data_IF_520029369475
#
_entry.id   IF_520029369475
#
_cell.length_a   1.000
_cell.length_b   1.000
_cell.length_c   1.000
_cell.angle_alpha   90.00
_cell.angle_beta   90.00
_cell.angle_gamma   90.00
#
_symmetry.space_group_name_H-M   'P 1'
#
loop_
_entity.id
_entity.type
_entity.pdbx_description
1 polymer ?
#
# COMPACT_ATOMS: atom_id res chain seq x y z
N UNK A 1 8.77 -3.25 -1.46
CA UNK A 1 7.51 -3.82 -0.24
C UNK A 1 6.36 -4.12 -0.80
N UNK A 2 5.85 -3.31 -2.09
CA UNK A 2 4.54 -3.59 -2.31
C UNK A 2 3.94 -4.67 -3.64
N UNK A 3 5.41 -4.40 -4.14
CA UNK A 3 5.23 -5.12 -5.72
C UNK A 3 6.33 -6.81 -4.80
N UNK A 4 7.00 -6.62 -3.83
CA UNK A 4 7.36 -8.22 -3.83
C UNK A 4 6.34 -8.80 -2.50
N UNK A 5 5.42 -8.04 -2.03
CA UNK A 5 4.09 -8.42 -1.25
C UNK A 5 3.68 -9.40 -1.89
N UNK A 6 3.20 -8.77 -3.50
CA UNK A 6 2.08 -9.31 -4.63
C UNK A 6 2.65 -10.45 -4.95
N UNK A 7 3.95 -10.07 -5.16
CA UNK A 7 4.71 -11.29 -6.24
C UNK A 7 4.81 -12.89 -5.66
N UNK A 8 5.14 -12.57 -3.73
CA UNK A 8 4.80 -13.83 -2.89
C UNK A 8 3.58 -14.12 -2.90
N UNK A 9 2.05 -13.40 -3.02
CA UNK A 9 1.17 -14.12 -2.87
C UNK A 9 0.94 -14.81 -4.20
N UNK A 10 1.24 -13.76 -5.67
CA UNK A 10 0.60 -14.84 -6.99
C UNK A 10 1.69 -16.23 -6.71
N UNK A 11 2.87 -16.31 -6.27
CA UNK A 11 3.48 -17.37 -6.04
C UNK A 11 2.67 -18.44 -4.94
N UNK A 12 2.51 -17.97 -3.61
CA UNK A 12 1.67 -19.11 -3.19
C UNK A 12 0.39 -19.27 -3.24
N UNK A 13 -0.50 -18.62 -4.47
CA UNK A 13 -1.70 -19.58 -5.09
C UNK A 13 -1.36 -20.29 -6.21
N UNK A 14 -0.36 -20.89 -6.51
CA UNK A 14 0.38 -21.58 -7.04
C UNK A 14 0.46 -22.83 -6.64
N UNK A 15 0.70 -23.15 -4.78
CA UNK A 15 0.93 -24.20 -4.07
C UNK A 15 -0.15 -24.10 -3.32
N UNK A 16 -1.16 -23.63 -3.26
CA UNK A 16 -2.12 -24.11 -2.49
C UNK A 16 -3.59 -23.50 -3.64
N UNK A 17 -4.07 -25.13 -3.17
CA UNK A 17 -5.23 -24.77 -4.44
C UNK A 17 -6.95 -25.18 -3.37
N UNK A 18 -7.23 -24.21 -2.68
CA UNK A 18 -8.17 -23.70 -1.76
C UNK A 18 -8.84 -23.72 -2.70
N UNK A 19 -10.17 -23.94 -2.09
CA UNK A 19 -11.79 -23.88 -2.96
C UNK A 19 -12.37 -22.55 -2.32
N UNK A 20 -13.22 -21.96 -3.34
CA UNK A 20 -13.74 -20.72 -2.61
C UNK A 20 -14.87 -21.10 -1.51
N UNK A 21 -15.53 -20.49 -0.86
CA UNK A 21 -16.85 -20.91 0.34
C UNK A 21 -17.86 -20.43 -1.07
N UNK A 22 -17.92 -19.84 -1.93
CA UNK A 22 -18.53 -19.10 -3.13
C UNK A 22 -19.32 -20.21 -3.61
N UNK A 23 -18.25 -21.43 -3.93
CA UNK A 23 -18.00 -23.06 -4.55
C UNK A 23 -18.77 -23.65 -3.65
N UNK A 24 -18.26 -23.82 -2.42
CA UNK A 24 -18.17 -25.15 -1.79
C UNK A 24 -19.89 -24.92 -0.71
N UNK A 25 -20.60 -23.76 -0.55
CA UNK A 25 -21.49 -23.39 0.22
C UNK A 25 -22.77 -22.87 -0.91
N UNK A 26 -23.72 -23.76 -1.06
CA UNK A 26 -24.71 -23.42 -2.12
C UNK A 26 -25.62 -22.47 -1.31
N UNK A 27 -25.84 -21.98 -0.33
CA UNK A 27 -26.38 -21.09 0.27
C UNK A 27 -25.96 -19.91 0.64
N UNK A 28 -24.53 -19.25 0.08
CA UNK A 28 -24.13 -17.88 0.28
C UNK A 28 -24.81 -17.06 -1.17
N UNK A 29 -25.32 -15.98 -0.51
CA UNK A 29 -25.53 -14.93 -1.05
C UNK A 29 -24.65 -14.40 -1.44
N UNK A 30 -24.02 -14.41 -2.76
CA UNK A 30 -22.73 -13.59 -3.33
C UNK A 30 -23.23 -12.63 -4.11
N UNK A 31 -22.79 -11.29 -4.10
CA UNK A 31 -23.01 -10.15 -4.22
C UNK A 31 -22.27 -10.22 -5.98
N UNK A 32 -21.28 -10.74 -6.28
CA UNK A 32 -20.24 -11.07 -7.00
C UNK A 32 -20.05 -11.89 -7.44
N UNK A 33 -20.19 -12.74 -9.19
CA UNK A 33 -20.01 -13.88 -9.68
C UNK A 33 -18.60 -14.83 -8.80
N UNK A 34 -18.98 -16.24 -8.16
CA UNK A 34 -17.57 -16.73 -7.58
C UNK A 34 -16.54 -16.66 -8.77
N UNK A 35 -15.31 -16.25 -8.70
CA UNK A 35 -14.54 -16.05 -9.79
C UNK A 35 -13.71 -18.23 -10.54
N UNK A 36 -13.47 -17.90 -12.11
CA UNK A 36 -13.44 -19.42 -12.06
C UNK A 36 -12.90 -20.34 -11.10
N UNK A 37 -13.12 -22.01 -11.98
CA UNK A 37 -11.96 -22.58 -10.51
C UNK A 37 -10.67 -22.80 -10.57
N UNK A 38 -9.93 -21.67 -11.53
CA UNK A 38 -8.38 -21.70 -11.24
C UNK A 38 -8.10 -20.42 -10.25
N UNK A 39 -8.92 -19.72 -9.93
CA UNK A 39 -8.34 -18.63 -8.90
C UNK A 39 -8.74 -18.99 -7.48
N UNK A 40 -7.50 -19.93 -6.38
CA UNK A 40 -7.74 -20.38 -5.57
C UNK A 40 -8.19 -19.53 -4.31
N UNK A 41 -8.72 -19.53 -3.23
CA UNK A 41 -9.21 -18.53 -1.99
C UNK A 41 -7.83 -18.07 -1.40
N UNK A 42 -6.78 -19.02 -1.66
CA UNK A 42 -5.88 -18.75 -0.32
C UNK A 42 -4.04 -17.91 -1.03
N UNK A 43 -3.64 -16.96 -0.86
CA UNK A 43 -3.98 -16.18 -0.10
C UNK A 43 -5.02 -14.98 -0.68
N UNK A 44 -5.83 -14.57 0.14
CA UNK A 44 -6.78 -13.37 -0.60
C UNK A 44 -5.66 -11.91 -1.05
N UNK A 45 -6.11 -12.39 -3.11
CA UNK A 45 -5.38 -11.11 -3.52
C UNK A 45 -5.62 -9.27 -2.87
N UNK A 46 -7.12 -9.79 -2.65
CA UNK A 46 -7.33 -8.15 -2.46
C UNK A 46 -6.79 -7.55 -1.19
N UNK A 47 -6.92 -8.64 -0.01
CA UNK A 47 -6.45 -8.09 1.34
C UNK A 47 -4.70 -8.32 1.18
N UNK A 48 -4.22 -9.18 0.06
CA UNK A 48 -2.79 -8.75 0.33
C UNK A 48 -2.36 -7.30 -0.63
N UNK A 49 -2.72 -6.83 -1.45
CA UNK A 49 -2.66 -5.61 -1.46
C UNK A 49 -3.14 -4.56 -0.98
N UNK A 50 -4.50 -4.63 0.11
CA UNK A 50 -5.26 -3.38 0.48
C UNK A 50 -4.19 -3.21 1.61
N UNK A 51 -3.62 -4.55 2.43
CA UNK A 51 -2.88 -4.42 3.50
C UNK A 51 -1.30 -3.77 3.41
N UNK A 52 -0.87 -4.18 1.85
CA UNK A 52 0.50 -4.09 1.65
C UNK A 52 0.52 -2.57 1.28
N UNK A 53 -0.62 -1.55 0.50
CA UNK A 53 -0.35 -0.38 0.61
C UNK A 53 -0.73 0.27 1.27
N UNK A 54 -1.62 0.10 2.50
CA UNK A 54 -1.75 1.16 3.44
C UNK A 54 -1.01 0.59 4.62
N UNK A 55 0.03 -0.23 4.68
CA UNK A 55 1.16 -0.09 5.07
C UNK A 55 2.48 0.20 4.58
N UNK A 56 2.69 0.61 3.65
CA UNK A 56 3.21 1.98 2.64
C UNK A 56 2.85 2.83 2.92
N UNK A 57 1.57 3.33 2.77
CA UNK A 57 1.61 5.08 3.34
C UNK A 57 1.84 4.85 5.06
N UNK A 58 1.90 4.00 5.66
CA UNK A 58 2.17 4.30 6.90
C UNK A 58 3.20 4.68 7.10
N UNK A 59 4.44 3.97 6.50
CA UNK A 59 5.73 4.01 6.85
C UNK A 59 6.40 5.49 6.01
N UNK A 60 5.51 6.75 5.16
CA UNK A 60 5.49 7.71 4.76
C UNK A 60 4.74 8.44 5.59
N UNK A 61 3.46 8.19 6.13
CA UNK A 61 2.34 9.10 6.41
C UNK A 61 2.11 8.68 7.47
N UNK A 62 2.18 9.05 8.87
CA UNK A 62 1.24 7.89 9.65
C UNK A 62 -0.19 8.15 9.78
N UNK A 63 -1.16 9.62 9.45
CA UNK A 63 -2.19 9.89 9.73
C UNK A 63 -3.17 9.23 8.37
N UNK A 64 -2.46 9.41 7.31
CA UNK A 64 -2.90 8.83 5.92
C UNK A 64 -3.34 7.42 6.08
N UNK A 65 -2.09 6.72 6.57
CA UNK A 65 -1.40 5.05 6.90
C UNK A 65 -2.56 4.62 7.67
N UNK A 66 -3.12 5.28 8.85
CA UNK A 66 -3.96 5.17 9.96
C UNK A 66 -5.21 4.64 9.05
N UNK A 67 -5.58 5.38 8.41
CA UNK A 67 -6.81 5.57 8.15
C UNK A 67 -7.12 3.71 6.88
N UNK A 68 -5.69 4.48 5.95
CA UNK A 68 -5.70 2.85 4.67
C UNK A 68 -5.64 2.10 5.47
N UNK A 69 -4.89 1.90 6.72
CA UNK A 69 -5.06 0.24 7.40
C UNK A 69 -6.63 0.15 7.63
N UNK A 70 -7.53 0.91 7.98
CA UNK A 70 -8.71 0.77 8.86
C UNK A 70 -9.51 -0.09 7.61
N UNK A 71 -9.22 0.38 6.00
CA UNK A 71 -9.99 0.67 4.88
C UNK A 71 -9.63 -0.35 4.17
N UNK A 72 -8.32 -0.97 4.98
CA UNK A 72 -7.75 -2.60 4.34
C UNK A 72 -8.64 -3.39 5.22
N UNK A 73 -8.71 -3.40 6.44
CA UNK A 73 -9.50 -4.04 7.46
C UNK A 73 -11.28 -4.30 7.59
N UNK A 74 -11.32 -3.11 6.87
CA UNK A 74 -13.10 -3.00 6.04
C UNK A 74 -13.59 -3.71 4.91
N UNK A 75 -12.20 -3.71 3.88
CA UNK A 75 -11.80 -4.62 2.79
C UNK A 75 -11.89 -5.59 3.29
N UNK A 76 -11.00 -6.54 4.08
CA UNK A 76 -10.84 -7.81 4.40
C UNK A 76 -12.20 -8.58 4.74
N UNK A 77 -12.87 -7.53 5.77
CA UNK A 77 -13.96 -8.09 6.54
C UNK A 77 -14.64 -8.58 5.20
N UNK A 78 -15.49 -7.35 4.43
CA UNK A 78 -16.17 -7.21 3.05
C UNK A 78 -16.14 -8.84 2.20
N UNK A 79 -14.77 -9.26 2.40
CA UNK A 79 -14.20 -10.25 1.50
C UNK A 79 -15.09 -11.73 2.55
N UNK A 80 -15.02 -11.46 3.75
CA UNK A 80 -15.87 -12.78 4.11
C UNK A 80 -16.77 -12.97 4.33
N UNK A 81 -17.16 -11.65 4.51
CA UNK A 81 -18.80 -11.14 4.65
C UNK A 81 -19.91 -11.60 3.39
N UNK A 82 -19.79 -11.26 2.62
CA UNK A 82 -19.54 -11.72 1.10
C UNK A 82 -19.54 -13.23 0.60
N UNK A 83 -18.88 -14.39 1.31
CA UNK A 83 -18.01 -15.48 1.46
C UNK A 83 -17.55 -15.90 0.39
N UNK A 84 -16.31 -14.63 0.09
CA UNK A 84 -15.49 -15.39 -1.45
C UNK A 84 -14.22 -15.55 -0.62
N UNK A 85 -13.80 -15.52 0.59
CA UNK A 85 -12.73 -15.88 1.34
C UNK A 85 -13.05 -16.22 2.80
N UNK A 86 -12.30 -17.29 3.26
CA UNK A 86 -12.41 -17.77 4.76
C UNK A 86 -11.99 -16.78 5.70
N UNK A 87 -11.95 -17.00 6.83
CA UNK A 87 -11.44 -15.72 7.94
C UNK A 87 -9.94 -15.69 7.52
N UNK A 88 -9.74 -17.09 7.78
CA UNK A 88 -8.35 -17.47 7.80
C UNK A 88 -7.29 -17.02 6.52
N UNK A 89 -7.98 -16.99 5.37
CA UNK A 89 -7.46 -16.33 4.42
C UNK A 89 -7.27 -15.02 4.38
N UNK A 90 -7.94 -14.40 4.86
CA UNK A 90 -7.85 -13.09 4.80
C UNK A 90 -6.85 -12.66 5.69
N UNK A 91 -6.83 -13.22 7.39
CA UNK A 91 -6.08 -12.88 8.36
C UNK A 91 -4.17 -13.42 7.59
N UNK A 92 -4.16 -14.64 7.02
CA UNK A 92 -2.89 -15.12 6.67
C UNK A 92 -2.66 -14.05 5.80
N UNK A 93 -3.41 -13.61 4.71
CA UNK A 93 -2.99 -12.97 3.57
C UNK A 93 -2.23 -11.58 4.66
N UNK A 94 -3.20 -10.68 4.98
CA UNK A 94 -2.58 -9.25 6.33
C UNK A 94 -1.41 -9.87 6.87
N UNK A 95 -1.25 -11.09 7.23
CA UNK A 95 0.03 -11.19 8.26
C UNK A 95 1.09 -11.07 7.14
N UNK A 96 0.90 -12.11 6.59
CA UNK A 96 2.62 -12.04 4.90
C UNK A 96 2.93 -11.08 4.66
N UNK A 97 1.27 -10.21 4.42
CA UNK A 97 1.84 -8.71 3.51
C UNK A 97 2.57 -7.78 4.35
N UNK A 98 2.15 -7.72 5.61
CA UNK A 98 2.63 -7.23 6.84
C UNK A 98 3.96 -7.17 7.40
N UNK A 99 4.71 -8.60 7.02
CA UNK A 99 5.93 -9.08 7.11
C UNK A 99 6.56 -8.60 5.86
N UNK A 100 6.36 -8.93 4.82
CA UNK A 100 6.76 -8.62 3.72
C UNK A 100 7.61 -7.21 3.69
N UNK A 101 6.30 -6.65 4.00
CA UNK A 101 6.56 -5.04 4.02
C UNK A 101 7.56 -4.62 5.18
N UNK A 102 7.13 -4.49 6.08
CA UNK A 102 8.37 -4.44 7.18
C UNK A 102 9.46 -4.59 7.16
N UNK A 103 9.78 -5.93 6.84
CA UNK A 103 11.01 -6.28 6.87
C UNK A 103 11.70 -5.78 5.28
N UNK A 104 10.87 -5.89 4.51
CA UNK A 104 11.64 -5.13 3.22
C UNK A 104 11.88 -3.56 3.00
N UNK A 105 10.73 -3.12 4.32
CA UNK A 105 11.25 -1.47 4.29
C UNK A 105 12.30 -1.17 4.76
N UNK A 106 13.19 -1.53 5.78
CA UNK A 106 14.86 -1.29 5.74
C UNK A 106 15.84 -1.63 4.69
N UNK A 107 15.66 -2.94 4.33
CA UNK A 107 16.00 -2.97 2.84
C UNK A 107 16.57 -2.23 1.87
N UNK A 108 15.28 -1.82 1.51
CA UNK A 108 15.20 -0.48 0.54
C UNK A 108 15.45 0.50 0.82
N UNK A 109 14.94 1.22 2.48
CA UNK A 109 15.61 2.82 2.75
C UNK A 109 16.95 2.30 2.81
N UNK A 110 17.39 2.00 3.81
CA UNK A 110 18.96 2.23 4.29
C UNK A 110 20.08 1.92 2.86
N UNK A 111 19.95 1.59 1.63
CA UNK A 111 20.80 1.80 0.67
C UNK A 111 20.03 2.90 0.05
N UNK A 112 19.02 3.20 -0.01
CA UNK A 112 18.09 4.49 -0.57
C UNK A 112 18.91 5.57 -0.14
N UNK A 113 18.80 5.73 1.23
CA UNK A 113 19.24 6.80 1.78
C UNK A 113 20.94 6.86 2.11
N UNK A 114 21.55 5.79 1.79
CA UNK A 114 23.39 5.77 1.73
C UNK A 114 23.39 6.48 0.32
N UNK A 115 22.67 6.01 -0.80
CA UNK A 115 23.05 6.14 -1.91
C UNK A 115 22.39 8.03 -1.93
N UNK A 116 21.73 8.52 -1.59
CA UNK A 116 21.28 9.46 -1.38
C UNK A 116 22.01 10.46 -0.54
N UNK A 117 22.80 10.33 0.89
CA UNK A 117 24.12 10.97 1.23
C UNK A 117 24.91 10.68 0.81
N UNK A 118 25.43 9.71 -0.02
CA UNK A 118 26.55 9.59 -0.92
C UNK A 118 26.53 11.04 -2.68
N UNK A 119 25.22 10.98 -2.78
CA UNK A 119 24.85 11.82 -4.28
C UNK A 119 24.73 13.59 -3.72
N UNK A 120 24.90 13.48 -2.26
CA UNK A 120 24.59 14.92 -1.36
C UNK A 120 26.45 15.31 -1.14
N UNK A 121 27.21 14.19 -1.58
CA UNK A 121 28.77 14.00 -1.68
C UNK A 121 28.79 14.61 -3.08
N UNK A 122 28.13 14.67 -3.73
CA UNK A 122 28.64 15.08 -5.27
C UNK A 122 28.27 16.38 -5.85
N UNK A 123 28.28 17.06 -6.80
CA UNK A 123 28.44 18.51 -7.42
C UNK A 123 26.40 19.00 -7.87
N UNK A 124 26.01 17.22 -7.13
CA UNK A 124 24.66 17.55 -7.81
C UNK A 124 23.34 18.23 -7.10
N UNK A 125 24.11 18.29 -6.05
CA UNK A 125 23.25 19.62 -4.22
C UNK A 125 22.44 20.12 -5.14
N UNK A 126 23.00 21.33 -5.89
CA UNK A 126 22.29 22.05 -6.42
C UNK A 126 20.34 21.50 -6.99
N UNK A 127 20.63 20.71 -7.69
CA UNK A 127 19.54 19.78 -8.73
C UNK A 127 18.05 19.08 -7.86
N UNK A 128 18.93 18.91 -6.27
CA UNK A 128 17.93 18.20 -5.27
C UNK A 128 17.13 19.12 -4.62
N UNK A 129 18.12 19.91 -4.32
CA UNK A 129 17.25 21.44 -3.35
C UNK A 129 16.41 22.32 -4.47
N UNK A 130 16.76 22.59 -5.52
CA UNK A 130 15.59 23.28 -6.68
C UNK A 130 14.09 23.34 -6.40
N UNK A 131 13.74 22.18 -6.34
CA UNK A 131 12.58 21.37 -5.90
C UNK A 131 12.05 22.17 -4.53
N UNK A 132 12.37 22.74 -3.76
CA UNK A 132 12.00 22.95 -2.51
C UNK A 132 12.01 24.72 -2.40
N UNK A 133 12.58 25.20 -3.17
CA UNK A 133 12.36 27.15 -2.97
C UNK A 133 11.81 27.74 -4.23
N UNK A 134 10.46 26.96 -4.85
CA UNK A 134 9.92 27.50 -5.57
C UNK A 134 8.18 27.35 -5.06
N UNK A 135 7.95 26.82 -3.45
CA UNK A 135 6.80 26.86 -2.67
C UNK A 135 6.89 27.98 -1.31
N UNK A 136 7.88 28.76 -1.70
CA UNK A 136 8.23 29.70 -0.38
C UNK A 136 8.66 30.87 -1.08
N UNK A 137 8.12 31.64 -2.33
CA UNK A 137 8.51 32.80 -2.56
C UNK A 137 6.99 33.69 -1.36
N UNK A 138 7.47 34.56 -0.57
CA UNK A 138 6.95 35.26 -0.13
C UNK A 138 6.12 36.19 -0.80
N UNK A 139 4.74 36.58 -0.80
CA UNK A 139 3.85 37.72 -1.19
C UNK A 139 4.65 38.91 -1.61
N UNK A 140 4.86 39.58 -2.78
CA UNK A 140 5.20 41.06 -2.72
C UNK A 140 4.30 41.82 -2.01
N UNK A 141 5.47 42.63 -0.75
CA UNK A 141 4.84 43.27 0.15
C UNK A 141 4.15 44.79 -0.98
N UNK A 142 2.50 45.01 -1.03
CA UNK A 142 2.60 45.78 -1.70
C UNK A 142 2.96 47.24 -1.39
N UNK A 143 3.71 47.93 -1.77
CA UNK A 143 4.40 49.23 -1.94
C UNK A 143 3.05 50.34 -2.16
N UNK A 144 2.45 50.74 -0.92
CA UNK A 144 1.80 51.78 -1.37
C UNK A 144 2.66 53.33 -2.01
N UNK A 145 1.81 53.47 -3.07
CA UNK A 145 2.20 54.75 -3.88
C UNK A 145 0.83 55.74 -3.22
N UNK A 146 1.39 56.52 -2.74
CA UNK A 146 0.83 57.76 -1.73
C UNK A 146 1.13 58.91 -3.25
N UNK A 147 0.52 58.90 -4.10
CA UNK A 147 0.70 60.54 -4.92
C UNK A 147 0.01 61.41 -4.32
N UNK A 148 0.44 63.19 -4.19
CA UNK A 148 -0.20 63.72 -4.15
C UNK A 148 -1.54 64.25 -3.89
N UNK A 149 -1.25 65.31 -2.90
CA UNK A 149 -2.58 66.12 -2.89
C UNK A 149 -2.20 67.02 -1.78
#
# INVERSE_FOLDING_TARGET
GTVVAVAANLGLKQVFTETRPCDALAHVVTVQPCPGLTDYSFPSNHTTIATALALGVFLINRRLGAIAIVLAALEGFSRVYLGQHYPHDVIAAAFISSTLMLLGWPVVRNPLTGLLRWAERTPLRPLLTSAESADTAPAPTELHHTTAG
#
